data_IF_940305105661
#
_entry.id   IF_940305105661
#
_cell.length_a   1.000
_cell.length_b   1.000
_cell.length_c   1.000
_cell.angle_alpha   90.00
_cell.angle_beta   90.00
_cell.angle_gamma   90.00
#
_symmetry.space_group_name_H-M   'P 1'
#
loop_
_entity.id
_entity.type
_entity.pdbx_description
1 polymer ?
#
# COMPACT_ATOMS: atom_id res chain seq x y z
N UNK A 1 29.54 8.64 13.69
CA UNK A 1 28.26 9.32 14.53
C UNK A 1 27.19 9.35 14.03
N UNK A 2 26.85 10.19 12.89
CA UNK A 2 25.19 10.49 12.69
C UNK A 2 24.34 9.32 11.94
N UNK A 3 25.51 8.11 11.64
CA UNK A 3 24.39 7.32 11.19
C UNK A 3 23.70 6.12 12.47
N UNK A 4 24.46 6.45 13.39
CA UNK A 4 24.24 5.89 15.07
C UNK A 4 22.56 6.16 15.42
N UNK A 5 22.37 7.46 14.99
CA UNK A 5 21.03 7.75 15.17
C UNK A 5 19.47 7.30 14.37
N UNK A 6 20.04 6.93 13.38
CA UNK A 6 19.15 5.87 12.44
C UNK A 6 19.32 4.64 12.67
N UNK A 7 19.13 3.65 13.49
CA UNK A 7 19.54 1.96 13.51
C UNK A 7 18.54 1.90 12.34
N UNK A 8 19.19 0.53 11.75
CA UNK A 8 18.06 0.11 10.38
C UNK A 8 17.23 -0.37 10.98
N UNK A 9 16.35 -1.04 11.98
CA UNK A 9 15.07 -1.73 12.44
C UNK A 9 14.37 -0.62 12.66
N UNK A 10 14.68 1.17 12.75
CA UNK A 10 13.75 1.81 13.04
C UNK A 10 13.30 2.47 11.93
N UNK A 11 14.21 2.76 11.14
CA UNK A 11 14.41 3.20 9.81
C UNK A 11 12.84 1.75 9.35
N UNK A 12 13.19 0.37 9.23
CA UNK A 12 12.31 -0.42 8.71
C UNK A 12 11.32 -0.12 9.06
N UNK A 13 10.91 0.05 10.74
CA UNK A 13 9.60 0.20 11.37
C UNK A 13 8.80 1.12 10.27
N UNK A 14 9.36 2.62 11.01
CA UNK A 14 8.65 3.91 10.21
C UNK A 14 8.66 3.79 8.26
N UNK A 15 9.83 3.04 7.87
CA UNK A 15 8.77 2.85 6.72
C UNK A 15 7.83 2.33 6.13
N UNK A 16 7.64 0.72 6.98
CA UNK A 16 6.36 0.24 6.70
C UNK A 16 4.69 1.32 7.81
N UNK A 17 5.02 1.91 8.70
CA UNK A 17 4.20 2.33 9.24
C UNK A 17 3.77 3.84 7.99
N UNK A 18 4.60 4.62 7.62
CA UNK A 18 4.78 5.61 7.14
C UNK A 18 3.81 5.16 5.29
N UNK A 19 4.50 3.89 5.13
CA UNK A 19 3.73 3.79 3.94
C UNK A 19 2.15 3.22 4.11
N UNK A 20 1.88 2.43 5.15
CA UNK A 20 0.73 1.63 5.30
C UNK A 20 -0.29 2.54 6.11
N UNK A 21 -0.18 3.81 6.65
CA UNK A 21 -1.14 4.59 7.05
C UNK A 21 -1.88 5.95 5.91
N UNK A 22 -1.16 5.93 4.99
CA UNK A 22 -2.08 6.48 3.84
C UNK A 22 -2.94 5.43 3.15
N UNK A 23 -2.60 4.45 3.13
CA UNK A 23 -3.78 3.07 2.29
C UNK A 23 -4.79 3.10 3.60
N UNK A 24 -4.42 2.68 5.12
CA UNK A 24 -5.27 2.31 5.73
C UNK A 24 -6.54 3.50 6.05
N UNK A 25 -5.92 4.69 5.99
CA UNK A 25 -6.97 5.35 6.04
C UNK A 25 -7.71 6.17 4.67
N UNK A 26 -7.93 6.25 3.69
CA UNK A 26 -8.06 5.44 2.28
C UNK A 26 -8.89 4.62 2.45
N UNK A 27 -8.33 2.93 2.88
CA UNK A 27 -9.45 1.97 2.74
C UNK A 27 -10.31 1.74 3.90
N UNK A 28 -10.00 2.35 4.90
CA UNK A 28 -11.14 2.42 6.59
C UNK A 28 -12.52 3.00 6.33
N UNK A 29 -12.22 3.84 5.37
CA UNK A 29 -13.39 5.05 5.08
C UNK A 29 -13.99 4.94 3.85
N UNK A 30 -13.95 3.43 3.60
CA UNK A 30 -14.42 2.77 2.71
C UNK A 30 -16.00 1.69 2.72
N UNK A 31 -16.20 1.59 3.61
CA UNK A 31 -16.98 0.75 4.55
C UNK A 31 -18.05 0.93 5.29
N UNK A 32 -19.32 0.70 5.48
CA UNK A 32 -20.61 0.60 6.07
C UNK A 32 -20.58 0.36 7.49
N UNK A 33 -20.10 -1.55 6.86
CA UNK A 33 -20.45 -2.52 7.17
C UNK A 33 -19.47 -3.86 6.89
N UNK A 34 -19.33 -5.06 7.88
CA UNK A 34 -18.68 -6.32 7.80
C UNK A 34 -19.00 -6.96 5.68
N UNK A 35 -18.02 -6.50 5.07
CA UNK A 35 -17.79 -6.43 3.41
C UNK A 35 -18.87 -5.52 2.89
N UNK A 36 -19.16 -4.67 3.73
CA UNK A 36 -19.72 -3.90 2.33
C UNK A 36 -19.68 -2.75 2.72
N UNK A 37 -19.03 -2.40 1.22
CA UNK A 37 -18.56 -1.24 0.77
C UNK A 37 -19.65 -0.04 1.21
N UNK A 38 -19.67 1.21 0.99
CA UNK A 38 -20.52 2.49 0.58
C UNK A 38 -20.64 2.89 -0.33
N UNK A 39 -21.72 3.33 -0.79
CA UNK A 39 -21.81 4.21 -1.90
C UNK A 39 -21.02 5.42 -2.71
N UNK A 40 -19.91 6.00 -1.59
CA UNK A 40 -18.80 6.84 -2.38
C UNK A 40 -18.06 5.85 -2.88
N UNK A 41 -17.60 4.69 -2.20
CA UNK A 41 -16.46 3.90 -2.78
C UNK A 41 -17.04 3.38 -4.13
N UNK A 42 -18.17 2.55 -4.43
CA UNK A 42 -19.08 2.90 -5.64
C UNK A 42 -18.88 3.55 -6.16
N UNK A 43 -19.19 4.89 -6.06
CA UNK A 43 -19.30 5.74 -6.86
C UNK A 43 -17.74 6.54 -7.65
N UNK A 44 -16.89 6.70 -6.62
CA UNK A 44 -15.70 6.89 -7.15
C UNK A 44 -15.07 5.99 -8.60
N UNK A 45 -15.45 4.64 -7.84
CA UNK A 45 -14.86 3.40 -9.07
C UNK A 45 -15.96 4.02 -10.15
N UNK A 46 -16.81 3.95 -10.46
CA UNK A 46 -17.75 3.91 -11.68
C UNK A 46 -17.82 5.66 -11.75
N UNK A 47 -17.83 6.54 -11.58
CA UNK A 47 -17.78 7.79 -12.34
C UNK A 47 -16.42 8.78 -12.12
N UNK A 48 -15.62 7.95 -10.97
CA UNK A 48 -14.72 9.83 -10.75
C UNK A 48 -13.57 9.06 -10.98
N UNK A 49 -13.00 7.99 -10.77
CA UNK A 49 -11.60 7.18 -11.17
C UNK A 49 -11.54 6.77 -12.58
N UNK A 50 -11.05 7.44 -12.97
CA UNK A 50 -10.48 6.77 -14.78
C UNK A 50 -9.64 6.21 -14.54
N UNK A 51 -8.93 5.80 -15.60
CA UNK A 51 -7.43 4.99 -16.07
C UNK A 51 -7.03 6.02 -16.90
N UNK A 52 -5.86 6.65 -16.42
CA UNK A 52 -4.93 7.38 -17.72
C UNK A 52 -4.04 6.93 -18.20
N UNK A 53 -3.88 6.01 -19.40
CA UNK A 53 -2.91 5.33 -20.32
C UNK A 53 -2.72 6.27 -21.72
N UNK A 54 -2.36 5.84 -22.47
CA UNK A 54 -2.29 6.08 -23.49
C UNK A 54 -3.58 5.71 -24.52
N UNK A 55 -4.05 6.93 -25.05
CA UNK A 55 -5.19 6.30 -25.82
C UNK A 55 -6.45 7.37 -25.01
N UNK A 56 -6.13 7.73 -23.72
CA UNK A 56 -7.19 8.62 -22.89
C UNK A 56 -7.58 7.92 -21.57
N UNK A 57 -8.42 8.86 -21.33
CA UNK A 57 -9.08 8.06 -19.64
C UNK A 57 -9.91 6.80 -20.42
N UNK A 58 -9.95 5.61 -19.69
CA UNK A 58 -10.08 4.81 -19.29
C UNK A 58 -11.30 4.04 -17.95
N UNK A 59 -12.77 3.59 -17.90
CA UNK A 59 -12.90 3.54 -17.33
C UNK A 59 -12.66 2.55 -16.23
N UNK A 60 -13.05 1.74 -14.97
CA UNK A 60 -12.31 0.75 -14.65
C UNK A 60 -13.22 -0.36 -15.01
N UNK A 61 -12.81 -1.82 -15.17
CA UNK A 61 -13.57 -3.02 -15.70
C UNK A 61 -14.28 -3.23 -14.43
N UNK A 62 -15.87 -3.82 -14.51
CA UNK A 62 -16.16 -4.12 -13.12
C UNK A 62 -16.31 -3.28 -12.16
N UNK A 63 -16.71 -2.14 -12.24
CA UNK A 63 -16.34 -0.98 -10.98
C UNK A 63 -16.28 -1.72 -9.89
N UNK A 64 -17.45 -2.17 -9.45
CA UNK A 64 -18.01 -2.75 -8.10
C UNK A 64 -16.62 -3.58 -7.31
N UNK A 65 -16.47 -4.44 -8.02
CA UNK A 65 -15.53 -5.72 -8.37
C UNK A 65 -14.38 -5.31 -7.77
N UNK A 66 -13.70 -3.82 -8.81
CA UNK A 66 -12.77 -3.31 -8.60
C UNK A 66 -12.25 -2.51 -7.02
N UNK A 67 -13.54 -1.87 -6.93
CA UNK A 67 -13.68 -1.21 -5.79
C UNK A 67 -13.81 -2.02 -4.21
N UNK A 68 -14.01 -2.85 -4.48
CA UNK A 68 -14.39 -3.83 -3.57
C UNK A 68 -12.91 -4.67 -3.08
N UNK A 69 -11.90 -5.06 -4.02
CA UNK A 69 -10.62 -5.19 -4.31
C UNK A 69 -9.78 -4.23 -3.90
N UNK A 70 -9.74 -3.07 -4.22
CA UNK A 70 -8.82 -2.16 -3.72
C UNK A 70 -8.84 -1.81 -2.34
N UNK A 71 -10.33 -1.53 -1.72
CA UNK A 71 -10.47 -1.21 -0.57
C UNK A 71 -10.46 -2.48 0.46
N UNK A 72 -10.15 -3.65 0.09
CA UNK A 72 -10.01 -5.11 0.78
C UNK A 72 -8.54 -4.87 0.86
N UNK A 73 -7.63 -4.56 -0.22
CA UNK A 73 -6.22 -4.29 -0.10
C UNK A 73 -5.64 -3.12 0.28
N UNK A 74 -6.35 -2.23 0.42
CA UNK A 74 -5.93 -0.71 1.17
C UNK A 74 -6.08 -1.32 2.64
N UNK A 75 -7.26 -2.09 3.22
CA UNK A 75 -7.39 -2.32 4.23
C UNK A 75 -5.88 -3.39 4.88
N UNK A 76 -6.19 -4.96 4.52
CA UNK A 76 -5.66 -6.01 4.53
C UNK A 76 -3.93 -5.64 4.08
N UNK A 77 -3.32 -5.32 3.38
CA UNK A 77 -2.05 -5.05 2.91
C UNK A 77 -1.24 -4.09 4.32
N UNK A 78 -1.75 -3.35 4.62
CA UNK A 78 -1.21 -2.10 5.32
C UNK A 78 -1.12 -2.87 6.67
N UNK A 79 -2.41 -3.46 7.14
CA UNK A 79 -2.05 -3.99 8.35
C UNK A 79 -1.06 -5.36 8.67
N UNK A 80 -1.11 -5.87 7.36
CA UNK A 80 0.29 -6.96 7.34
C UNK A 80 1.53 -6.41 7.10
N UNK A 81 1.51 -5.16 6.74
CA UNK A 81 3.03 -4.26 6.63
C UNK A 81 3.45 -3.94 7.72
N UNK A 82 2.71 -3.55 8.41
CA UNK A 82 2.68 -3.15 10.05
C UNK A 82 2.98 -3.99 10.70
N UNK A 83 2.25 -5.11 11.13
CA UNK A 83 2.70 -6.48 12.02
C UNK A 83 3.86 -7.10 10.92
N UNK A 84 4.34 -6.58 9.97
CA UNK A 84 5.35 -7.32 9.45
C UNK A 84 5.36 -8.79 8.93
N UNK A 85 4.03 -9.00 8.37
CA UNK A 85 3.81 -10.52 8.10
C UNK A 85 3.70 -10.30 6.33
N UNK A 86 4.38 -11.35 5.56
CA UNK A 86 4.58 -11.44 4.40
C UNK A 86 5.20 -10.10 3.91
N UNK A 87 6.01 -9.14 4.39
CA UNK A 87 6.53 -8.12 4.37
C UNK A 87 6.61 -7.58 3.29
N UNK A 88 7.74 -8.25 2.14
CA UNK A 88 7.93 -8.36 0.78
C UNK A 88 6.53 -8.52 -0.08
N UNK A 89 5.57 -9.00 0.32
CA UNK A 89 4.88 -9.67 -0.48
C UNK A 89 3.96 -8.41 -0.14
N UNK A 90 3.44 -8.00 1.03
CA UNK A 90 2.68 -6.68 1.35
C UNK A 90 2.83 -5.19 0.93
N UNK A 91 3.99 -4.98 0.76
CA UNK A 91 5.24 -3.70 0.07
C UNK A 91 4.77 -4.28 -1.41
N UNK A 92 4.87 -5.33 -2.48
CA UNK A 92 5.13 -5.20 -3.22
C UNK A 92 3.38 -5.08 -3.61
N UNK A 93 2.36 -5.38 -3.82
CA UNK A 93 0.94 -5.42 -3.33
C UNK A 93 0.86 -3.91 -2.92
N UNK A 94 1.23 -3.05 -1.85
CA UNK A 94 1.23 -1.66 -1.94
C UNK A 94 1.89 -0.51 -3.08
N UNK A 95 3.22 -1.13 -3.97
CA UNK A 95 3.55 -0.61 -4.90
C UNK A 95 2.53 -1.00 -6.15
N UNK A 96 2.23 -2.29 -6.22
CA UNK A 96 1.26 -2.39 -7.62
C UNK A 96 -0.23 -1.56 -7.69
N UNK A 97 -1.06 -1.47 -6.42
CA UNK A 97 -1.46 -0.22 -6.17
C UNK A 97 -1.48 0.78 -5.97
N UNK A 98 -0.05 1.62 -5.81
CA UNK A 98 0.51 2.60 -6.29
C UNK A 98 0.96 3.29 -7.42
N UNK A 99 1.32 1.98 -8.41
CA UNK A 99 0.92 2.22 -9.83
C UNK A 99 -0.30 2.66 -10.52
N UNK A 100 -0.98 1.51 -9.79
CA UNK A 100 -2.58 2.06 -10.29
C UNK A 100 -2.89 3.45 -9.77
N UNK A 101 -3.17 3.51 -8.72
CA UNK A 101 -3.41 5.25 -8.36
C UNK A 101 -2.68 6.12 -9.26
N UNK A 102 -1.34 6.07 -9.61
CA UNK A 102 -0.27 7.00 -9.93
C UNK A 102 -1.52 7.01 -11.49
N UNK A 103 -1.59 5.87 -12.39
CA UNK A 103 -2.82 5.60 -13.40
C UNK A 103 -4.09 6.23 -13.35
N UNK A 104 -4.67 6.44 -11.87
CA UNK A 104 -5.70 7.01 -11.90
C UNK A 104 -5.63 8.69 -11.31
N UNK A 105 -4.68 9.36 -10.76
CA UNK A 105 -4.36 10.28 -10.34
C UNK A 105 -2.90 10.90 -10.71
N UNK A 106 -2.98 11.37 -12.34
CA UNK A 106 -1.77 11.78 -12.67
C UNK A 106 -0.46 12.67 -11.79
N UNK A 107 -1.45 14.02 -11.03
CA UNK A 107 -1.08 14.67 -10.37
C UNK A 107 -0.90 14.83 -9.17
N UNK A 108 -1.06 13.47 -8.73
CA UNK A 108 -0.43 13.08 -7.48
C UNK A 108 0.99 12.39 -7.22
N UNK A 109 1.82 12.65 -8.67
CA UNK A 109 3.13 12.08 -8.50
C UNK A 109 3.82 12.34 -7.30
N UNK A 110 4.16 13.52 -6.76
CA UNK A 110 4.85 13.65 -5.62
C UNK A 110 4.83 13.09 -4.91
N UNK A 111 3.57 12.88 -3.97
CA UNK A 111 3.21 12.06 -2.93
C UNK A 111 3.41 10.49 -3.48
N UNK A 112 3.24 9.78 -4.41
CA UNK A 112 3.06 8.34 -5.27
C UNK A 112 4.75 8.53 -5.18
N UNK A 113 5.47 8.76 -5.87
CA UNK A 113 6.73 8.66 -5.99
C UNK A 113 7.69 8.06 -3.75
N UNK A 114 6.87 9.09 -3.39
CA UNK A 114 7.32 8.61 -1.77
C UNK A 114 6.53 7.35 -1.22
N UNK A 115 5.22 7.09 -1.80
CA UNK A 115 5.00 5.95 -1.32
C UNK A 115 5.82 4.28 -2.13
N UNK A 116 6.18 4.79 -3.38
CA UNK A 116 6.89 3.61 -4.04
C UNK A 116 8.44 3.70 -3.79
N UNK A 117 8.78 5.15 -3.39
CA UNK A 117 10.18 4.45 -2.75
C UNK A 117 10.09 4.07 -1.34
N UNK A 118 9.49 4.31 -0.55
CA UNK A 118 9.19 3.51 0.87
C UNK A 118 8.87 1.82 0.44
N UNK A 119 8.30 1.77 -0.45
CA UNK A 119 7.94 0.21 -0.73
C UNK A 119 8.98 -0.56 -1.49
N UNK A 120 9.54 0.68 -2.47
CA UNK A 120 11.14 -0.23 -3.12
C UNK A 120 12.13 -0.20 -1.96
N UNK A 121 12.53 0.38 -0.96
CA UNK A 121 13.28 0.66 0.13
C UNK A 121 12.82 -0.80 1.18
N UNK A 122 11.51 -0.80 1.57
CA UNK A 122 10.87 -1.86 2.13
C UNK A 122 11.09 -3.42 1.69
N UNK A 123 11.07 -3.68 0.18
CA UNK A 123 11.28 -4.56 -0.99
C UNK A 123 12.85 -5.22 -0.69
N UNK A 124 13.64 -3.84 -0.91
CA UNK A 124 15.19 -4.48 -0.84
C UNK A 124 15.36 -4.26 0.78
N UNK A 125 15.32 -4.18 1.45
CA UNK A 125 15.77 -4.40 2.84
C UNK A 125 15.04 -4.96 3.82
N UNK A 126 13.84 -5.61 3.88
CA UNK A 126 13.37 -6.89 4.45
C UNK A 126 12.73 -6.61 5.43
N UNK A 127 11.88 -7.26 5.95
CA UNK A 127 10.99 -7.79 6.78
C UNK A 127 11.64 -6.36 8.40
N UNK A 128 12.82 -6.38 8.60
CA UNK A 128 13.61 -6.08 9.99
C UNK A 128 13.10 -6.47 11.03
N UNK A 129 13.86 -5.98 12.42
CA UNK A 129 13.93 -6.85 13.50
C UNK A 129 12.47 -6.81 14.28
N UNK A 130 11.84 -6.20 13.74
CA UNK A 130 10.31 -5.48 15.20
C UNK A 130 9.24 -6.40 13.62
N UNK A 131 9.46 -7.78 13.35
CA UNK A 131 8.35 -8.28 12.28
C UNK A 131 8.07 -9.36 12.86
N UNK A 132 6.87 -9.89 12.35
CA UNK A 132 6.36 -11.36 12.74
C UNK A 132 6.84 -12.27 12.12
N UNK A 133 7.19 -11.90 10.74
CA UNK A 133 8.12 -12.82 9.46
C UNK A 133 9.12 -13.23 10.16
N UNK A 134 10.39 -12.30 11.33
CA UNK A 134 11.11 -12.25 11.90
C UNK A 134 11.21 -13.45 13.10
N UNK A 135 10.08 -13.74 13.25
CA UNK A 135 9.82 -14.73 14.28
C UNK A 135 9.31 -15.93 14.00
N UNK A 136 8.99 -16.27 12.62
CA UNK A 136 8.65 -17.26 12.10
C UNK A 136 10.14 -17.87 11.23
N UNK A 137 10.56 -16.92 10.84
CA UNK A 137 11.81 -17.62 9.83
C UNK A 137 12.66 -16.60 10.87
N UNK A 138 13.80 -17.09 11.68
CA UNK A 138 15.16 -16.13 11.55
C UNK A 138 16.21 -15.79 10.74
N UNK A 139 15.74 -16.39 9.32
CA UNK A 139 17.07 -16.23 8.16
C UNK A 139 15.98 -15.42 7.26
N UNK A 140 15.49 -14.83 7.55
CA UNK A 140 14.37 -14.11 6.33
C UNK A 140 15.06 -12.44 6.49
N UNK A 141 16.49 -12.81 7.21
CA UNK A 141 16.93 -10.76 7.31
C UNK A 141 18.41 -10.94 6.62
N UNK A 142 18.69 -12.37 5.70
CA UNK A 142 19.51 -12.57 5.21
C UNK A 142 19.40 -11.95 3.52
N UNK A 143 18.58 -12.04 3.60
CA UNK A 143 18.01 -11.78 1.86
C UNK A 143 17.83 -9.84 1.80
#
# INVERSE_FOLDING_TARGET
MIAALAPAWLAQLLLRLGLAVPFWRSGIGKWDGFLQLNDVALLLFTSEFRLHLPGGPYAFPAPAVTAFAAASAEVLFPVLLVLGLATRLAALALLAMTIVIQLTVPDGWPIHLTWAAMALAILKAGPGKLSIDRWLDPDSAKA
#
